data_IF_425016505006
#
_entry.id   IF_425016505006
#
_cell.length_a   1.000
_cell.length_b   1.000
_cell.length_c   1.000
_cell.angle_alpha   90.00
_cell.angle_beta   90.00
_cell.angle_gamma   90.00
#
_symmetry.space_group_name_H-M   'P 1'
#
loop_
_entity.id
_entity.type
_entity.pdbx_description
1 polymer ?
#
# COMPACT_ATOMS: atom_id res chain seq x y z
N UNK A 1 0.52 6.76 15.47
CA UNK A 1 1.08 7.57 14.75
C UNK A 1 0.84 8.64 14.50
N UNK A 2 -0.06 9.89 15.05
CA UNK A 2 -0.05 10.66 15.27
C UNK A 2 0.76 11.77 15.61
N UNK A 3 1.47 10.88 16.63
CA UNK A 3 2.39 12.05 17.87
C UNK A 3 3.90 12.09 17.06
N UNK A 4 4.64 11.52 16.07
CA UNK A 4 5.70 11.44 15.54
C UNK A 4 5.95 12.64 14.45
N UNK A 5 4.90 12.43 13.44
CA UNK A 5 4.69 13.93 12.95
C UNK A 5 4.74 15.26 13.37
N UNK A 6 3.88 15.46 14.72
CA UNK A 6 4.65 16.67 15.26
C UNK A 6 5.70 17.39 15.47
N UNK A 7 6.68 16.21 16.17
CA UNK A 7 8.14 17.00 16.25
C UNK A 7 8.63 17.19 15.24
N UNK A 8 8.77 16.52 14.29
CA UNK A 8 9.55 16.72 13.13
C UNK A 8 9.23 17.84 12.42
N UNK A 9 8.00 17.96 12.08
CA UNK A 9 7.25 19.26 11.54
C UNK A 9 7.48 20.23 12.30
N UNK A 10 7.81 20.53 13.90
CA UNK A 10 7.90 21.81 14.64
C UNK A 10 9.63 22.05 14.51
N UNK A 11 10.67 21.44 14.79
CA UNK A 11 11.85 21.67 14.05
C UNK A 11 12.03 22.14 13.13
N UNK A 12 11.39 21.47 11.81
CA UNK A 12 11.44 22.32 10.22
C UNK A 12 10.67 23.71 10.38
N UNK A 13 9.37 23.85 10.99
CA UNK A 13 9.00 24.87 10.71
C UNK A 13 9.86 26.51 11.66
N UNK A 14 10.65 25.82 13.11
CA UNK A 14 11.16 27.21 13.29
C UNK A 14 12.23 27.51 12.74
N UNK A 15 13.15 26.30 12.06
CA UNK A 15 14.07 27.40 11.08
C UNK A 15 13.76 27.60 9.97
N UNK A 16 12.50 27.35 8.85
CA UNK A 16 12.21 27.91 8.22
C UNK A 16 11.71 29.29 8.45
N UNK A 17 10.54 29.25 9.09
CA UNK A 17 9.93 30.47 9.75
C UNK A 17 10.33 32.09 9.61
N UNK A 18 12.01 31.83 10.58
CA UNK A 18 12.91 32.75 10.86
C UNK A 18 13.35 33.58 9.41
N UNK A 19 13.46 32.64 8.45
CA UNK A 19 13.46 33.35 7.02
C UNK A 19 12.85 34.42 6.42
N UNK A 20 11.33 34.18 7.14
CA UNK A 20 9.91 34.75 5.95
C UNK A 20 9.72 35.61 6.69
N UNK A 21 10.24 36.11 8.30
CA UNK A 21 9.21 37.41 8.83
C UNK A 21 10.17 38.86 8.90
N UNK A 22 11.32 38.76 8.53
CA UNK A 22 12.55 39.51 8.20
C UNK A 22 12.40 39.67 6.50
N UNK A 23 12.33 41.33 6.25
CA UNK A 23 12.19 41.45 4.92
C UNK A 23 13.86 41.52 4.03
N UNK A 24 14.67 40.26 4.30
CA UNK A 24 15.64 40.20 3.76
C UNK A 24 15.36 39.24 2.24
N UNK A 25 15.65 39.71 1.54
CA UNK A 25 15.49 38.66 0.76
C UNK A 25 17.05 37.41 0.28
N UNK A 26 16.45 36.71 1.20
CA UNK A 26 17.12 35.32 1.39
C UNK A 26 17.06 35.09 0.04
N UNK A 27 18.37 35.63 -0.64
CA UNK A 27 18.50 34.88 -2.05
C UNK A 27 18.63 32.99 -1.85
N UNK A 28 17.45 32.57 -2.18
CA UNK A 28 16.94 31.13 -2.20
C UNK A 28 18.01 30.75 -3.53
N UNK A 29 18.37 29.61 -3.18
CA UNK A 29 19.26 28.56 -3.92
C UNK A 29 18.94 28.49 -5.21
N UNK A 30 19.90 28.11 -6.06
CA UNK A 30 19.18 27.74 -7.61
C UNK A 30 18.62 26.46 -7.85
N UNK A 31 18.45 25.72 -7.00
CA UNK A 31 17.43 24.98 -6.64
C UNK A 31 15.93 25.47 -6.24
N UNK A 32 16.01 26.14 -4.98
CA UNK A 32 14.93 26.79 -4.97
C UNK A 32 13.98 28.17 -5.46
N UNK A 33 15.14 28.51 -6.23
CA UNK A 33 14.56 29.86 -7.41
C UNK A 33 13.75 29.06 -8.63
N UNK A 34 14.54 27.96 -8.70
CA UNK A 34 14.14 26.91 -10.25
C UNK A 34 12.64 26.29 -9.53
N UNK A 35 12.30 25.84 -8.52
CA UNK A 35 11.35 25.63 -8.07
C UNK A 35 10.26 26.51 -8.30
N UNK A 36 10.39 27.58 -7.46
CA UNK A 36 9.18 28.74 -7.83
C UNK A 36 9.29 29.25 -8.90
N UNK A 37 10.05 29.82 -10.41
CA UNK A 37 9.80 29.73 -11.38
C UNK A 37 9.24 28.71 -11.90
N UNK A 38 9.39 27.18 -11.72
CA UNK A 38 8.43 26.06 -12.27
C UNK A 38 7.42 26.18 -11.60
N UNK A 39 6.83 26.06 -10.72
CA UNK A 39 5.68 26.40 -9.67
C UNK A 39 4.53 27.33 -9.90
N UNK A 40 5.00 28.44 -10.40
CA UNK A 40 4.40 29.63 -11.02
C UNK A 40 3.99 29.48 -12.21
N UNK A 41 4.95 28.48 -13.26
CA UNK A 41 4.39 28.23 -14.41
C UNK A 41 3.39 26.96 -14.29
N UNK A 42 3.79 26.67 -13.72
CA UNK A 42 2.44 25.10 -13.54
C UNK A 42 1.06 25.57 -13.11
N UNK A 43 0.82 26.45 -12.29
CA UNK A 43 -0.13 27.51 -11.89
C UNK A 43 -0.95 27.83 -12.64
N UNK A 44 0.34 29.00 -13.57
CA UNK A 44 -0.20 29.87 -14.54
C UNK A 44 -0.41 29.20 -15.68
N UNK A 45 -0.14 27.68 -16.16
CA UNK A 45 -0.47 27.69 -17.14
C UNK A 45 -1.89 26.61 -17.07
N UNK A 46 -2.33 26.83 -15.69
CA UNK A 46 -3.92 26.32 -15.63
C UNK A 46 -4.87 27.63 -15.65
N UNK A 47 -4.93 28.74 -15.82
CA UNK A 47 -4.87 29.94 -15.69
C UNK A 47 -5.62 29.97 -14.09
N UNK A 48 -4.76 29.90 -12.83
CA UNK A 48 -4.70 30.47 -11.74
C UNK A 48 -3.77 30.85 -11.80
N UNK A 49 -4.10 32.32 -10.74
CA UNK A 49 -2.89 33.14 -10.44
C UNK A 49 -2.34 32.44 -9.24
N UNK A 50 -0.95 32.43 -9.06
CA UNK A 50 -0.27 31.83 -8.31
C UNK A 50 -0.30 32.34 -6.53
N UNK A 51 -0.74 33.98 -6.29
CA UNK A 51 -1.14 34.17 -5.38
C UNK A 51 -1.87 34.44 -4.70
N UNK A 52 -2.98 34.00 -5.73
CA UNK A 52 -4.37 33.80 -5.00
C UNK A 52 -4.34 32.12 -4.34
N UNK A 53 -3.12 31.82 -5.27
CA UNK A 53 -3.14 30.02 -4.81
C UNK A 53 -2.57 30.09 -3.67
N UNK A 54 -1.15 30.87 -3.20
CA UNK A 54 -0.64 30.82 -1.89
C UNK A 54 -1.52 31.20 -0.71
N UNK A 55 -2.33 31.68 -1.41
CA UNK A 55 -3.60 32.59 -0.30
C UNK A 55 -4.38 31.59 0.44
N UNK A 56 -5.04 30.46 -0.38
CA UNK A 56 -5.86 29.45 -0.15
C UNK A 56 -4.85 28.41 0.56
N UNK A 57 -3.64 28.22 -0.11
CA UNK A 57 -2.94 27.33 0.62
C UNK A 57 -2.39 27.15 1.68
N UNK A 58 -1.91 28.23 2.22
CA UNK A 58 -1.33 29.24 3.75
C UNK A 58 -2.90 29.21 4.28
N UNK A 59 -3.92 29.34 3.95
CA UNK A 59 -4.95 29.93 5.10
C UNK A 59 -5.09 31.41 5.23
N UNK A 60 -4.84 31.71 4.51
CA UNK A 60 -4.89 32.83 3.95
C UNK A 60 -3.64 33.72 4.57
N UNK A 61 -2.64 33.37 5.27
CA UNK A 61 -1.39 34.10 5.67
C UNK A 61 -0.12 34.57 4.83
N UNK A 62 -0.35 34.12 3.61
CA UNK A 62 0.35 34.10 2.46
C UNK A 62 0.03 35.15 0.88
N UNK A 63 0.10 35.29 -0.10
CA UNK A 63 -0.11 36.05 -0.93
C UNK A 63 -1.10 36.83 -0.67
N UNK A 64 -2.33 36.87 -2.04
CA UNK A 64 -3.10 38.14 -2.25
C UNK A 64 -4.63 37.42 -2.34
N UNK A 65 -5.54 37.60 -1.31
CA UNK A 65 -7.34 37.60 -1.28
C UNK A 65 -7.64 37.79 -3.12
N UNK A 66 -8.23 36.66 -3.08
CA UNK A 66 -8.79 36.85 -4.49
C UNK A 66 -9.88 37.48 -4.52
N UNK A 67 -9.84 38.54 -5.45
CA UNK A 67 -10.41 39.97 -5.28
C UNK A 67 -11.93 39.42 -6.09
N UNK A 68 -12.37 37.75 -6.72
CA UNK A 68 -13.55 36.75 -7.08
C UNK A 68 -14.11 36.44 -5.57
N UNK A 69 -13.32 36.87 -4.85
CA UNK A 69 -13.79 36.03 -2.95
C UNK A 69 -13.07 34.88 -3.56
N UNK A 70 -12.74 34.42 -1.92
CA UNK A 70 -11.78 32.95 -1.57
C UNK A 70 -12.86 32.33 -2.23
N UNK A 71 -14.57 32.12 -2.01
CA UNK A 71 -15.18 30.72 -2.50
C UNK A 71 -15.51 30.53 -3.78
N UNK A 72 -15.64 31.61 -4.11
CA UNK A 72 -15.27 31.79 -6.09
C UNK A 72 -14.31 31.19 -6.85
N UNK A 73 -12.95 31.67 -5.76
CA UNK A 73 -12.10 31.13 -6.75
C UNK A 73 -11.77 30.05 -6.39
N UNK A 74 -12.16 29.50 -5.11
CA UNK A 74 -11.49 28.09 -4.29
C UNK A 74 -12.21 27.06 -5.52
N UNK A 75 -13.57 27.17 -5.66
CA UNK A 75 -14.80 26.40 -6.78
C UNK A 75 -14.15 26.43 -7.96
N UNK A 76 -13.41 27.77 -8.70
CA UNK A 76 -12.57 27.48 -9.74
C UNK A 76 -11.18 27.00 -10.02
N UNK A 77 -10.86 27.11 -8.79
CA UNK A 77 -9.74 26.71 -8.95
C UNK A 77 -9.37 24.80 -8.64
N UNK A 78 -10.52 24.54 -7.48
CA UNK A 78 -10.85 22.82 -7.48
C UNK A 78 -10.81 22.43 -8.82
N UNK A 79 -11.63 22.95 -10.22
CA UNK A 79 -11.45 22.17 -11.16
C UNK A 79 -10.44 21.68 -11.79
N UNK A 80 -9.68 22.64 -12.12
CA UNK A 80 -8.10 22.24 -12.59
C UNK A 80 -7.08 21.61 -11.74
N UNK A 81 -7.69 21.81 -10.00
CA UNK A 81 -6.64 20.49 -9.24
C UNK A 81 -5.63 19.66 -10.32
N UNK A 82 -6.47 18.56 -10.48
CA UNK A 82 -5.53 17.23 -11.18
C UNK A 82 -4.59 17.92 -12.46
N UNK A 83 -4.92 18.68 -12.37
CA UNK A 83 -3.92 19.47 -13.74
C UNK A 83 -2.48 19.82 -12.73
N UNK A 84 -2.85 21.02 -11.97
CA UNK A 84 -1.77 21.68 -10.99
C UNK A 84 -0.82 20.17 -10.34
N UNK A 85 -1.44 19.60 -9.55
CA UNK A 85 -1.22 18.47 -9.11
C UNK A 85 -0.39 17.69 -9.64
N UNK A 86 -0.61 17.05 -11.01
CA UNK A 86 0.22 16.02 -11.85
C UNK A 86 1.54 17.12 -12.09
N UNK A 87 1.68 18.47 -12.70
CA UNK A 87 2.70 19.31 -12.76
C UNK A 87 3.15 19.55 -11.31
N UNK A 88 3.10 20.10 -10.30
CA UNK A 88 3.69 20.51 -9.21
C UNK A 88 4.89 18.76 -8.95
N UNK A 89 3.78 17.82 -8.81
CA UNK A 89 4.25 16.47 -8.31
C UNK A 89 6.05 16.50 -9.86
N UNK A 90 5.63 16.36 -10.93
CA UNK A 90 6.43 16.33 -12.08
C UNK A 90 7.82 17.25 -11.75
N UNK A 91 7.13 18.85 -11.43
CA UNK A 91 8.64 19.66 -11.51
C UNK A 91 9.43 19.67 -10.01
N UNK A 92 8.85 18.72 -8.53
CA UNK A 92 9.18 18.24 -7.29
C UNK A 92 10.04 17.11 -7.68
N UNK A 93 9.91 16.25 -8.80
CA UNK A 93 11.19 15.04 -8.50
C UNK A 93 11.50 15.39 -9.41
N UNK A 94 11.65 16.66 -10.64
CA UNK A 94 12.39 16.66 -11.87
C UNK A 94 13.98 17.45 -10.80
N UNK A 95 13.43 18.32 -10.09
CA UNK A 95 14.02 18.83 -9.09
C UNK A 95 15.05 17.97 -7.69
N UNK A 96 14.26 17.33 -7.40
CA UNK A 96 14.87 16.17 -6.26
C UNK A 96 15.72 15.29 -6.77
N UNK A 97 15.49 15.07 -8.39
CA UNK A 97 16.72 14.20 -8.87
C UNK A 97 17.50 15.40 -9.88
N UNK A 98 17.89 16.44 -9.61
CA UNK A 98 18.61 17.21 -10.24
C UNK A 98 19.91 17.53 -9.41
N UNK A 99 20.98 17.46 -10.30
CA UNK A 99 21.99 17.93 -10.38
C UNK A 99 21.93 19.48 -9.60
N UNK A 100 20.99 20.51 -10.03
CA UNK A 100 20.76 21.48 -9.04
C UNK A 100 20.39 21.32 -7.90
N UNK A 101 19.91 20.37 -7.32
CA UNK A 101 19.58 20.83 -5.52
C UNK A 101 20.71 19.48 -4.72
N UNK A 102 21.82 19.53 -5.03
CA UNK A 102 22.74 19.04 -4.80
C UNK A 102 22.44 18.52 -3.35
N UNK A 103 22.38 19.28 -2.39
CA UNK A 103 22.67 18.58 -0.37
C UNK A 103 21.02 18.62 -0.48
N UNK A 104 20.69 17.50 0.36
CA UNK A 104 19.86 16.64 1.45
C UNK A 104 19.47 17.94 2.14
N UNK A 105 19.35 19.40 2.06
CA UNK A 105 19.18 20.02 2.84
C UNK A 105 17.91 20.95 1.82
N UNK A 106 18.78 21.41 0.29
CA UNK A 106 18.00 21.76 -0.62
C UNK A 106 16.73 20.48 -0.78
N UNK A 107 17.02 19.40 -1.00
CA UNK A 107 15.63 18.44 -1.81
C UNK A 107 14.60 18.52 -0.44
N UNK A 108 14.98 18.14 0.73
CA UNK A 108 13.70 18.72 2.00
C UNK A 108 13.41 19.78 1.96
N UNK A 109 13.84 20.89 1.35
CA UNK A 109 13.86 22.15 0.90
C UNK A 109 12.50 22.47 0.13
N UNK A 110 13.00 21.89 -1.11
CA UNK A 110 12.05 21.58 -2.20
C UNK A 110 10.66 20.84 -1.93
N UNK A 111 11.17 20.09 -0.85
CA UNK A 111 9.72 19.15 -0.35
C UNK A 111 8.60 20.01 0.26
N UNK A 112 9.55 20.54 1.26
CA UNK A 112 8.50 21.35 1.76
C UNK A 112 7.55 22.45 1.22
N UNK A 113 8.57 23.19 0.24
CA UNK A 113 7.77 24.18 -0.37
C UNK A 113 6.56 23.62 -1.46
N UNK A 114 6.94 22.28 -1.54
CA UNK A 114 5.71 21.64 -2.56
C UNK A 114 4.80 21.59 -1.90
N UNK A 115 5.25 20.76 -0.23
CA UNK A 115 3.64 20.49 0.20
C UNK A 115 2.92 21.59 0.76
N UNK A 116 3.64 22.74 1.09
CA UNK A 116 3.07 23.64 1.67
C UNK A 116 2.19 24.32 0.58
N UNK A 117 2.42 24.67 -0.60
CA UNK A 117 1.66 24.84 -1.56
C UNK A 117 0.93 23.89 -2.43
N UNK A 118 1.27 22.69 -2.81
CA UNK A 118 0.04 21.72 -3.78
C UNK A 118 -0.33 21.09 -2.85
N UNK A 119 0.24 20.63 -1.61
CA UNK A 119 -0.20 19.67 -0.47
C UNK A 119 -1.64 20.15 0.06
N UNK A 120 -1.33 21.48 0.28
CA UNK A 120 -2.34 22.59 1.28
C UNK A 120 -3.16 22.72 0.03
N UNK A 121 -3.01 22.95 -0.99
CA UNK A 121 -4.31 23.69 -2.29
C UNK A 121 -4.77 22.09 -2.32
N UNK A 122 -4.34 21.29 -2.28
CA UNK A 122 -4.77 19.71 -2.82
C UNK A 122 -5.91 19.74 -1.20
N UNK A 123 -5.82 19.89 0.09
CA UNK A 123 -6.31 19.65 0.98
C UNK A 123 -7.64 20.96 1.05
N UNK A 124 -6.94 21.86 0.49
CA UNK A 124 -8.17 22.79 0.54
C UNK A 124 -9.40 22.85 -0.30
N UNK A 125 -8.92 21.85 -1.34
CA UNK A 125 -10.08 21.05 -2.29
C UNK A 125 -10.10 20.00 -2.11
N UNK A 126 -10.18 19.41 -0.65
CA UNK A 126 -11.10 18.52 -0.61
C UNK A 126 -12.40 18.71 -0.34
N UNK A 127 -13.30 16.85 -0.77
CA UNK A 127 -14.83 16.96 -0.40
C UNK A 127 -14.87 16.92 1.17
N UNK A 128 -16.18 17.07 1.68
CA UNK A 128 -16.15 16.39 2.93
C UNK A 128 -16.25 14.47 2.92
N UNK A 129 -16.72 14.39 2.16
CA UNK A 129 -16.38 12.84 2.13
C UNK A 129 -15.29 12.24 2.27
N UNK A 130 -14.18 12.96 2.33
CA UNK A 130 -12.65 12.23 2.41
C UNK A 130 -12.67 12.19 4.02
N UNK A 131 -13.09 12.92 4.74
CA UNK A 131 -13.15 12.64 5.96
C UNK A 131 -13.47 11.72 7.05
N UNK A 132 -14.84 11.05 6.36
CA UNK A 132 -16.18 10.05 6.38
C UNK A 132 -15.64 8.75 5.71
N UNK A 133 -15.03 8.87 4.42
CA UNK A 133 -14.72 7.59 3.48
C UNK A 133 -14.24 6.47 4.71
N UNK A 134 -13.22 6.61 5.29
CA UNK A 134 -12.20 5.33 5.97
C UNK A 134 -13.76 5.05 7.14
N UNK A 135 -14.43 5.51 7.67
CA UNK A 135 -15.15 4.83 8.69
C UNK A 135 -16.47 4.39 7.64
N UNK A 136 -16.54 4.89 6.66
CA UNK A 136 -18.10 4.56 5.86
C UNK A 136 -17.76 2.92 4.85
N UNK A 137 -16.45 3.14 4.74
CA UNK A 137 -15.99 1.74 4.67
C UNK A 137 -16.15 0.28 5.88
N UNK A 138 -15.63 0.76 6.90
CA UNK A 138 -15.38 0.41 8.16
C UNK A 138 -16.63 -0.33 8.58
N UNK A 139 -18.00 0.59 8.14
CA UNK A 139 -19.00 0.36 8.80
C UNK A 139 -19.85 -0.63 7.40
N UNK A 140 -18.63 -1.32 5.87
CA UNK A 140 -19.03 -1.67 5.06
C UNK A 140 -19.02 -3.38 5.93
N UNK A 141 -17.46 -3.49 6.52
CA UNK A 141 -17.68 -4.73 7.64
C UNK A 141 -18.75 -5.09 8.30
N UNK A 142 -19.06 -4.20 9.21
CA UNK A 142 -20.13 -4.10 10.00
C UNK A 142 -21.46 -4.93 9.29
N UNK A 143 -21.89 -4.19 8.15
CA UNK A 143 -22.99 -4.46 7.52
C UNK A 143 -23.51 -6.13 7.49
N UNK A 144 -21.83 -6.47 6.73
CA UNK A 144 -21.75 -8.17 6.44
C UNK A 144 -21.15 -8.85 7.58
N UNK A 145 -21.64 -7.93 8.97
CA UNK A 145 -20.89 -9.07 10.22
C UNK A 145 -19.76 -9.74 9.79
N UNK A 146 -18.55 -8.92 9.73
CA UNK A 146 -17.15 -8.95 9.82
C UNK A 146 -16.56 -8.26 10.67
N UNK A 147 -15.44 -8.30 10.83
CA UNK A 147 -14.03 -7.03 11.61
C UNK A 147 -13.78 -6.35 10.66
N UNK A 148 -13.91 -5.10 11.13
CA UNK A 148 -13.06 -3.79 10.43
C UNK A 148 -11.78 -4.07 10.20
N UNK A 149 -11.21 -4.36 11.54
CA UNK A 149 -9.78 -4.91 11.83
C UNK A 149 -8.89 -5.28 10.66
N UNK A 150 -9.86 -6.26 9.73
CA UNK A 150 -9.46 -6.83 8.02
C UNK A 150 -8.65 -5.98 7.21
N UNK A 151 -9.65 -4.95 7.10
CA UNK A 151 -9.26 -4.10 6.19
C UNK A 151 -7.99 -3.62 6.29
N UNK A 152 -7.32 -3.54 6.67
CA UNK A 152 -5.55 -2.85 6.88
C UNK A 152 -5.02 -4.14 6.69
N UNK A 153 -4.96 -5.34 7.26
CA UNK A 153 -4.37 -6.80 7.22
C UNK A 153 -4.41 -7.07 5.58
N UNK A 154 -6.12 -7.36 5.05
CA UNK A 154 -5.32 -7.12 3.63
C UNK A 154 -4.74 -6.51 2.78
N UNK A 155 -5.31 -5.34 2.56
CA UNK A 155 -4.48 -3.99 2.10
C UNK A 155 -2.94 -3.98 1.89
N UNK A 156 -2.10 -5.06 2.79
CA UNK A 156 -0.67 -5.04 3.66
C UNK A 156 -0.50 -6.30 3.28
N UNK A 157 -1.13 -7.46 2.98
CA UNK A 157 -0.87 -8.38 2.31
C UNK A 157 -0.38 -9.48 4.09
N UNK A 158 -1.20 -8.84 5.39
CA UNK A 158 -0.56 -9.28 6.47
C UNK A 158 -1.25 -10.53 6.88
N UNK A 159 -1.47 -10.34 8.13
CA UNK A 159 -1.23 -12.00 8.76
C UNK A 159 -2.72 -12.47 9.08
N UNK A 160 -3.43 -12.00 9.07
CA UNK A 160 -5.18 -12.74 9.53
C UNK A 160 -5.95 -11.61 8.00
N UNK A 161 -5.47 -11.60 7.69
CA UNK A 161 -6.71 -11.16 6.17
C UNK A 161 -8.05 -11.26 5.74
N UNK A 162 -8.49 -12.18 5.94
CA UNK A 162 -9.65 -13.19 5.34
C UNK A 162 -10.50 -14.04 7.28
N UNK A 163 -9.45 -13.76 8.29
CA UNK A 163 -9.79 -14.19 9.65
C UNK A 163 -8.44 -15.47 10.18
N UNK A 164 -8.83 -15.64 11.09
CA UNK A 164 -8.17 -16.51 12.28
C UNK A 164 -7.92 -17.92 12.22
N UNK A 165 -9.26 -18.18 11.97
CA UNK A 165 -10.06 -19.72 12.11
C UNK A 165 -11.44 -19.70 10.33
N UNK A 166 -11.29 -21.26 10.78
CA UNK A 166 -12.06 -21.93 9.44
C UNK A 166 -13.48 -21.64 9.07
N UNK A 167 -14.58 -20.88 10.61
CA UNK A 167 -15.28 -19.76 10.81
C UNK A 167 -15.61 -18.84 10.05
N UNK A 168 -14.44 -17.83 10.60
CA UNK A 168 -14.46 -16.48 9.83
C UNK A 168 -13.89 -16.96 8.63
N UNK A 169 -12.95 -17.44 8.17
CA UNK A 169 -12.28 -17.43 7.01
C UNK A 169 -13.83 -18.13 5.98
N UNK A 170 -14.84 -18.78 6.34
CA UNK A 170 -15.87 -19.21 5.63
C UNK A 170 -16.77 -17.69 5.75
N UNK A 171 -17.10 -17.09 6.41
CA UNK A 171 -17.98 -15.89 6.90
C UNK A 171 -17.85 -14.95 5.67
N UNK A 172 -15.99 -14.73 6.11
CA UNK A 172 -15.90 -13.49 5.34
C UNK A 172 -15.92 -13.89 3.83
N UNK A 173 -15.98 -15.34 3.42
CA UNK A 173 -15.96 -15.96 2.13
C UNK A 173 -17.22 -16.04 1.42
N UNK A 174 -18.07 -15.94 2.24
CA UNK A 174 -19.62 -15.60 2.08
C UNK A 174 -20.06 -14.77 1.60
N UNK A 175 -19.51 -13.34 1.97
CA UNK A 175 -19.66 -12.33 2.08
C UNK A 175 -19.07 -11.27 1.10
N UNK A 176 -18.02 -11.76 1.11
CA UNK A 176 -17.20 -10.94 0.49
C UNK A 176 -17.67 -10.38 -0.85
N UNK A 177 -18.41 -10.70 -2.01
CA UNK A 177 -18.57 -9.67 -2.89
C UNK A 177 -19.72 -8.83 -2.22
N UNK A 178 -20.80 -8.73 -1.28
CA UNK A 178 -21.43 -7.89 -0.58
C UNK A 178 -20.77 -7.20 -0.17
N UNK A 179 -19.36 -7.33 0.65
CA UNK A 179 -18.62 -6.67 1.23
C UNK A 179 -18.00 -5.79 -0.02
N UNK A 180 -17.39 -5.80 -0.96
CA UNK A 180 -16.79 -5.45 -1.72
C UNK A 180 -17.96 -4.41 -2.69
N UNK A 181 -18.72 -4.84 -3.12
CA UNK A 181 -20.40 -4.14 -3.79
C UNK A 181 -19.92 -2.53 -2.37
N UNK A 182 -20.70 -3.03 -1.17
CA UNK A 182 -20.62 -1.60 -0.63
C UNK A 182 -19.71 -1.07 -0.57
N UNK A 183 -17.78 -1.23 -0.33
CA UNK A 183 -17.00 -0.45 -0.70
C UNK A 183 -16.83 0.01 -1.75
N UNK A 184 -16.97 -0.55 -2.72
CA UNK A 184 -17.15 0.01 -4.68
C UNK A 184 -18.22 1.43 -4.22
N UNK A 185 -19.17 1.21 -3.59
CA UNK A 185 -20.70 2.18 -3.33
C UNK A 185 -19.92 3.38 -2.72
N UNK A 186 -19.18 3.10 -1.32
CA UNK A 186 -19.18 4.30 -0.65
C UNK A 186 -18.01 5.20 -1.30
N UNK A 187 -16.77 4.39 -2.19
CA UNK A 187 -16.03 5.14 -3.04
C UNK A 187 -16.20 5.97 -4.01
N UNK A 188 -17.69 5.28 -5.15
CA UNK A 188 -18.07 5.92 -5.69
C UNK A 188 -18.82 6.93 -5.48
N UNK A 189 -19.46 7.19 -4.31
CA UNK A 189 -19.92 8.45 -3.81
C UNK A 189 -18.92 9.86 -3.59
N UNK A 190 -17.35 9.28 -3.49
CA UNK A 190 -16.68 10.25 -2.84
C UNK A 190 -15.65 10.32 -4.31
N UNK A 191 -15.39 11.65 -4.06
CA UNK A 191 -14.67 12.37 -5.60
C UNK A 191 -12.78 12.27 -5.43
N UNK A 192 -12.94 12.08 -3.75
CA UNK A 192 -11.37 11.97 -3.30
C UNK A 192 -11.36 10.59 -2.88
N UNK A 193 -12.15 9.48 -3.47
CA UNK A 193 -12.01 7.89 -2.32
C UNK A 193 -10.59 7.53 -3.21
N UNK A 194 -10.22 7.96 -4.35
CA UNK A 194 -8.84 7.60 -4.83
C UNK A 194 -7.71 7.64 -4.21
N UNK A 195 -7.65 8.81 -3.29
CA UNK A 195 -6.64 9.31 -2.48
C UNK A 195 -7.21 8.38 -0.83
N UNK A 196 -7.71 8.01 -0.40
CA UNK A 196 -8.37 7.70 0.86
C UNK A 196 -7.95 6.42 0.38
N UNK A 197 -8.47 5.74 -0.43
CA UNK A 197 -8.20 4.00 -0.59
C UNK A 197 -6.48 3.95 -0.82
N UNK A 198 -6.24 5.02 -1.31
CA UNK A 198 -4.21 4.53 -1.90
C UNK A 198 -3.32 5.22 0.02
N UNK A 199 -3.91 5.61 0.53
CA UNK A 199 -3.96 6.18 2.02
C UNK A 199 -4.26 4.97 3.07
N UNK A 200 -4.82 3.89 2.71
CA UNK A 200 -5.70 2.83 3.30
C UNK A 200 -4.87 1.44 2.99
N UNK A 201 -4.13 2.06 1.42
CA UNK A 201 -3.63 1.05 0.77
C UNK A 201 -4.33 -0.17 0.28
N UNK A 202 -5.56 0.19 0.43
CA UNK A 202 -6.79 -0.38 -0.70
C UNK A 202 -6.83 -0.06 -1.91
N UNK A 203 -6.61 -0.98 -3.10
CA UNK A 203 -6.90 -0.44 -4.14
C UNK A 203 -7.80 -1.79 -4.98
N UNK A 204 -9.18 -1.32 -5.34
CA UNK A 204 -10.52 -2.11 -5.10
C UNK A 204 -10.56 -3.09 -6.62
N UNK A 205 -9.87 -3.43 -7.11
CA UNK A 205 -9.37 -3.99 -8.59
C UNK A 205 -8.39 -5.12 -7.60
N UNK A 206 -7.30 -5.12 -6.78
CA UNK A 206 -6.48 -5.72 -6.40
C UNK A 206 -7.48 -6.51 -5.15
N UNK A 207 -7.87 -5.53 -4.07
CA UNK A 207 -8.47 -6.17 -3.40
C UNK A 207 -9.60 -7.47 -3.60
N UNK A 208 -10.48 -7.62 -4.34
CA UNK A 208 -11.31 -8.23 -5.07
C UNK A 208 -10.24 -9.74 -5.32
N UNK A 209 -9.34 -9.37 -6.14
CA UNK A 209 -7.97 -10.35 -6.95
C UNK A 209 -7.69 -11.28 -5.59
N UNK A 210 -7.12 -10.87 -4.84
CA UNK A 210 -6.76 -11.05 -3.33
C UNK A 210 -7.82 -11.97 -2.06
N UNK A 211 -9.17 -11.16 -2.56
CA UNK A 211 -9.82 -11.82 -1.33
C UNK A 211 -10.43 -13.14 -2.40
N UNK A 212 -10.63 -13.36 -4.04
CA UNK A 212 -10.68 -14.71 -4.48
C UNK A 212 -9.97 -15.58 -4.23
N UNK A 213 -8.45 -15.32 -4.54
CA UNK A 213 -7.09 -16.27 -4.16
C UNK A 213 -7.61 -16.87 -2.63
N UNK A 214 -7.35 -16.52 -1.98
CA UNK A 214 -7.49 -16.80 -0.71
C UNK A 214 -9.08 -17.08 -0.14
N UNK A 215 -9.83 -17.16 -0.61
CA UNK A 215 -11.15 -17.95 -0.80
C UNK A 215 -11.31 -19.05 -1.81
N UNK A 216 -10.26 -18.89 -2.42
CA UNK A 216 -10.26 -20.68 -3.19
C UNK A 216 -9.08 -21.39 -2.89
N UNK A 217 -8.26 -20.89 -1.66
CA UNK A 217 -7.25 -21.75 -0.78
C UNK A 217 -7.81 -21.31 0.43
N UNK A 218 -8.88 -21.83 0.60
CA UNK A 218 -8.89 -21.69 2.35
C UNK A 218 -8.27 -22.60 3.39
N UNK A 219 -8.07 -24.00 2.83
CA UNK A 219 -7.14 -24.39 3.70
C UNK A 219 -5.45 -24.31 3.60
N UNK A 220 -4.98 -23.69 2.46
CA UNK A 220 -4.06 -23.19 2.49
C UNK A 220 -3.64 -21.99 3.14
N UNK A 221 -4.55 -21.08 2.65
CA UNK A 221 -4.53 -20.01 4.16
C UNK A 221 -4.39 -20.17 5.75
N UNK A 222 -5.05 -21.24 6.30
CA UNK A 222 -5.32 -21.52 7.77
C UNK A 222 -3.92 -21.98 7.63
N UNK A 223 -3.41 -23.11 7.44
CA UNK A 223 -2.46 -23.66 7.46
C UNK A 223 -1.04 -22.84 7.11
N UNK A 224 -1.23 -21.61 6.55
CA UNK A 224 -0.08 -21.08 6.33
C UNK A 224 -0.27 -19.97 7.55
N UNK A 225 -1.02 -19.49 8.54
CA UNK A 225 -1.42 -18.55 9.29
C UNK A 225 -0.35 -18.13 10.50
N UNK A 226 0.08 -19.45 10.48
CA UNK A 226 1.49 -19.30 12.01
C UNK A 226 2.03 -19.05 11.54
N UNK A 227 2.77 -19.01 9.75
CA UNK A 227 3.63 -18.37 9.14
C UNK A 227 3.77 -16.94 8.92
N UNK A 228 2.12 -16.72 8.83
CA UNK A 228 1.87 -15.00 8.37
C UNK A 228 2.15 -14.22 9.20
N UNK A 229 1.88 -14.73 10.60
CA UNK A 229 1.50 -14.17 11.74
C UNK A 229 2.86 -13.90 12.42
N UNK A 230 3.60 -14.45 12.34
CA UNK A 230 5.09 -14.59 12.91
C UNK A 230 6.28 -14.45 12.10
N UNK A 231 6.28 -13.39 10.99
CA UNK A 231 7.35 -13.52 9.66
C UNK A 231 8.90 -13.04 10.63
N UNK A 232 9.46 -13.98 9.88
CA UNK A 232 10.91 -13.98 10.28
C UNK A 232 11.73 -12.82 10.15
N UNK A 233 12.65 -12.70 10.73
CA UNK A 233 13.42 -11.42 10.54
C UNK A 233 13.92 -10.60 9.81
N UNK A 234 13.91 -11.70 8.61
CA UNK A 234 14.49 -11.27 6.91
C UNK A 234 13.03 -10.63 6.50
N UNK A 235 11.93 -11.27 6.58
CA UNK A 235 10.68 -11.19 5.95
C UNK A 235 10.31 -10.04 6.33
N UNK A 236 10.26 -9.55 8.22
CA UNK A 236 10.09 -8.35 8.33
C UNK A 236 11.19 -7.24 8.33
N UNK A 237 12.41 -7.04 7.50
CA UNK A 237 13.04 -6.35 7.09
C UNK A 237 12.57 -6.26 5.59
N UNK A 238 11.72 -7.14 4.81
CA UNK A 238 11.32 -7.10 3.52
C UNK A 238 10.22 -5.68 3.82
N UNK A 239 9.55 -6.14 4.35
CA UNK A 239 8.54 -5.07 4.65
C UNK A 239 8.54 -3.44 5.15
N UNK A 240 9.68 -3.17 6.25
CA UNK A 240 10.49 -1.86 6.44
C UNK A 240 11.23 -1.15 5.56
N UNK A 241 11.96 -2.71 4.31
CA UNK A 241 12.49 -1.48 3.18
C UNK A 241 11.47 -1.46 2.12
N UNK A 242 10.33 -2.08 1.96
CA UNK A 242 9.02 -1.68 1.23
C UNK A 242 8.59 -0.73 2.03
N UNK A 243 8.28 -0.36 2.94
CA UNK A 243 7.33 0.93 4.03
C UNK A 243 8.49 2.21 3.68
N UNK A 244 9.57 1.74 3.95
CA UNK A 244 10.64 3.32 3.89
C UNK A 244 10.84 3.62 2.09
N UNK A 245 10.96 3.07 1.29
CA UNK A 245 10.90 3.24 0.12
C UNK A 245 9.68 3.72 -0.87
N UNK A 246 8.49 3.45 -0.24
CA UNK A 246 7.12 3.77 -0.43
C UNK A 246 6.70 5.43 0.26
N UNK A 247 7.32 5.55 1.70
CA UNK A 247 7.57 6.66 2.10
C UNK A 247 7.93 7.62 1.76
N UNK A 248 8.94 7.28 1.33
CA UNK A 248 10.30 8.02 0.24
C UNK A 248 9.91 8.85 -0.88
N UNK A 249 9.02 7.85 -1.65
CA UNK A 249 8.50 7.93 -2.84
C UNK A 249 7.36 8.65 -2.49
N UNK A 250 6.57 8.61 -1.68
CA UNK A 250 5.18 9.29 -1.64
C UNK A 250 5.40 10.59 -0.82
N UNK A 251 6.86 11.09 -0.56
CA UNK A 251 6.90 12.44 -0.14
C UNK A 251 7.43 13.40 -1.47
N UNK A 252 7.65 12.36 -2.79
CA UNK A 252 8.24 13.36 -4.12
C UNK A 252 6.84 12.96 -4.85
N UNK A 253 6.08 12.33 -4.49
CA UNK A 253 5.32 11.73 -5.42
C UNK A 253 3.41 11.22 -4.54
N UNK A 254 3.17 11.79 -3.84
CA UNK A 254 1.56 11.81 -3.39
C UNK A 254 0.88 10.81 -4.06
N UNK A 255 0.94 10.66 -5.91
CA UNK A 255 0.28 10.06 -6.65
C UNK A 255 0.99 9.12 -7.48
N UNK A 256 1.88 8.21 -7.14
CA UNK A 256 3.34 7.72 -7.67
C UNK A 256 2.89 6.97 -9.03
N UNK A 257 1.84 6.75 -9.49
CA UNK A 257 1.18 6.30 -10.54
C UNK A 257 0.43 7.21 -11.39
N UNK A 258 0.73 8.59 -11.04
CA UNK A 258 -0.03 9.55 -12.04
C UNK A 258 0.95 9.96 -13.03
N UNK A 259 2.60 9.35 -12.73
CA UNK A 259 3.29 10.19 -13.70
C UNK A 259 4.55 9.05 -14.14
N UNK A 260 5.17 8.79 -15.28
CA UNK A 260 6.03 7.09 -15.53
C UNK A 260 7.04 7.13 -14.85
N UNK A 261 7.71 8.20 -14.08
CA UNK A 261 8.91 7.69 -13.40
C UNK A 261 8.48 7.27 -11.98
N UNK A 262 7.65 7.61 -11.31
CA UNK A 262 7.09 7.53 -10.08
C UNK A 262 6.47 6.41 -10.14
N UNK A 263 5.96 5.66 -11.22
CA UNK A 263 5.29 4.66 -11.61
C UNK A 263 6.31 3.40 -11.75
N UNK A 264 7.69 3.67 -12.28
CA UNK A 264 8.67 2.77 -12.73
C UNK A 264 8.88 2.35 -11.34
N UNK A 265 9.14 3.62 -10.23
CA UNK A 265 10.01 3.07 -8.71
C UNK A 265 9.17 2.74 -8.02
N UNK A 266 7.53 2.90 -8.01
CA UNK A 266 6.31 2.16 -7.48
C UNK A 266 6.49 0.93 -7.80
N UNK A 267 6.65 0.08 -8.77
CA UNK A 267 6.38 -0.80 -9.69
C UNK A 267 7.71 -1.87 -9.30
N UNK A 268 8.55 -1.03 -9.45
CA UNK A 268 10.45 -1.33 -8.88
C UNK A 268 10.43 -2.14 -7.43
N UNK A 269 9.58 -1.15 -6.25
CA UNK A 269 9.67 -1.42 -5.30
C UNK A 269 8.75 -2.59 -4.35
N UNK A 270 7.26 -2.60 -5.55
CA UNK A 270 7.19 -3.68 -4.85
C UNK A 270 7.14 -5.21 -5.07
N UNK A 271 7.89 -5.11 -6.68
CA UNK A 271 8.62 -6.07 -6.96
C UNK A 271 9.56 -7.10 -6.37
N UNK A 272 10.82 -5.76 -6.29
CA UNK A 272 11.78 -6.15 -5.14
C UNK A 272 11.39 -6.56 -3.97
N UNK A 273 9.97 -5.74 -3.29
CA UNK A 273 9.61 -6.82 -2.03
C UNK A 273 8.91 -8.02 -2.19
N UNK A 274 8.48 -8.56 -3.49
CA UNK A 274 8.14 -9.86 -3.60
C UNK A 274 8.91 -10.42 -3.76
N UNK A 275 10.50 -10.64 -4.79
CA UNK A 275 11.52 -10.97 -4.85
C UNK A 275 12.01 -11.30 -3.36
N UNK A 276 12.39 -10.42 -2.24
CA UNK A 276 12.88 -10.50 -1.05
C UNK A 276 11.86 -11.56 -0.05
N UNK A 277 10.73 -11.05 -0.41
CA UNK A 277 9.86 -12.38 0.48
C UNK A 277 10.31 -13.79 0.12
N UNK A 278 10.23 -13.86 -1.00
CA UNK A 278 10.21 -15.34 -1.82
C UNK A 278 11.52 -15.85 -1.40
N UNK A 279 12.97 -14.61 -1.49
CA UNK A 279 13.98 -15.55 -0.55
C UNK A 279 13.54 -15.59 0.52
N UNK A 280 13.54 -14.87 1.51
CA UNK A 280 13.58 -14.78 2.55
C UNK A 280 12.44 -16.23 3.20
N UNK A 281 11.44 -16.39 2.42
CA UNK A 281 10.80 -17.70 2.88
C UNK A 281 11.24 -19.21 2.04
N UNK A 282 12.52 -18.82 1.12
CA UNK A 282 13.23 -20.03 0.67
C UNK A 282 14.45 -20.39 1.29
N UNK A 283 14.49 -19.55 1.98
CA UNK A 283 15.81 -19.70 2.87
C UNK A 283 15.61 -20.52 3.97
N UNK A 284 14.15 -20.24 4.89
CA UNK A 284 14.15 -20.89 6.13
C UNK A 284 12.97 -22.56 5.65
N UNK A 285 13.21 -23.13 6.09
CA UNK A 285 12.88 -24.55 6.27
C UNK A 285 11.60 -24.42 7.72
N UNK A 286 10.44 -23.22 7.58
CA UNK A 286 9.90 -23.58 8.85
C UNK A 286 8.76 -24.73 8.62
N UNK A 287 9.03 -25.31 9.13
CA UNK A 287 7.72 -26.67 8.99
C UNK A 287 6.70 -26.44 8.94
N UNK A 288 6.06 -24.85 9.34
CA UNK A 288 4.71 -24.40 9.29
C UNK A 288 4.70 -24.08 7.86
N UNK A 289 5.68 -23.20 7.16
CA UNK A 289 5.62 -22.48 5.99
C UNK A 289 6.16 -23.18 4.66
N UNK A 290 5.40 -24.58 4.05
CA UNK A 290 5.76 -24.99 3.05
C UNK A 290 6.02 -24.32 1.91
N UNK A 291 6.67 -24.80 1.17
CA UNK A 291 6.34 -24.25 -0.79
C UNK A 291 4.99 -23.84 -1.25
N UNK A 292 4.07 -24.56 -0.39
CA UNK A 292 2.77 -24.43 -0.72
C UNK A 292 1.65 -22.95 -0.19
N UNK A 293 2.31 -22.56 1.35
CA UNK A 293 1.90 -21.43 1.49
C UNK A 293 2.64 -20.55 1.20
N UNK A 294 3.67 -20.05 1.39
CA UNK A 294 4.62 -19.56 0.29
C UNK A 294 4.54 -18.89 -0.83
N UNK A 295 4.27 -20.20 -1.54
CA UNK A 295 3.46 -19.56 -3.36
C UNK A 295 2.34 -19.27 -3.26
N UNK A 296 1.04 -19.37 -2.52
CA UNK A 296 0.35 -19.18 -2.31
C UNK A 296 0.14 -17.81 -1.78
N UNK A 297 1.26 -17.08 -0.71
CA UNK A 297 1.65 -15.69 -0.28
C UNK A 297 2.11 -15.37 -2.09
N UNK A 298 2.95 -15.47 -2.29
CA UNK A 298 3.70 -15.17 -3.79
C UNK A 298 3.05 -14.29 -5.14
N UNK A 299 1.38 -15.69 -4.68
CA UNK A 299 0.82 -15.48 -5.61
C UNK A 299 -0.11 -13.93 -5.58
N UNK A 300 -0.73 -13.81 -4.14
CA UNK A 300 -1.61 -12.93 -3.34
C UNK A 300 -0.82 -11.92 -4.26
N UNK A 301 0.53 -11.53 -3.14
CA UNK A 301 0.99 -10.53 -3.62
C UNK A 301 1.54 -10.16 -4.89
N UNK A 302 1.82 -10.77 -5.66
CA UNK A 302 1.56 -10.57 -7.18
C UNK A 302 0.55 -10.40 -7.50
N UNK A 303 -0.96 -10.72 -7.69
CA UNK A 303 -1.88 -9.95 -7.88
C UNK A 303 -2.52 -8.69 -7.70
N UNK A 304 -1.85 -8.33 -6.26
CA UNK A 304 -1.98 -7.06 -5.83
C UNK A 304 -0.71 -6.13 -5.88
N UNK A 305 -0.20 -6.22 -7.40
CA UNK A 305 0.62 -5.34 -8.03
C UNK A 305 -0.49 -4.99 -9.50
N UNK A 306 -0.54 -3.68 -9.49
CA UNK A 306 -1.24 -2.95 -10.27
C UNK A 306 -0.58 -3.49 -11.95
N UNK A 307 -2.05 -3.67 -12.83
CA UNK A 307 -1.33 -3.90 -14.17
C UNK A 307 -0.54 -3.19 -14.79
N UNK A 308 -0.39 -1.51 -14.69
CA UNK A 308 0.40 -1.16 -14.87
C UNK A 308 1.80 -1.13 -14.66
N UNK A 309 2.25 -1.89 -14.03
CA UNK A 309 3.49 -2.46 -13.64
C UNK A 309 3.99 -3.53 -14.15
N UNK A 310 3.28 -4.59 -15.15
CA UNK A 310 2.85 -5.53 -15.74
C UNK A 310 3.87 -5.23 -17.17
N UNK A 311 3.18 -3.96 -17.64
CA UNK A 311 3.29 -3.34 -18.78
C UNK A 311 4.71 -2.39 -18.74
N UNK A 312 5.24 -1.72 -17.46
CA UNK A 312 6.12 -0.98 -17.03
C UNK A 312 7.19 -1.87 -17.18
N UNK A 313 7.53 -3.34 -16.13
CA UNK A 313 8.41 -4.05 -16.15
C UNK A 313 7.98 -5.52 -16.16
N UNK A 314 8.10 -5.68 -17.55
CA UNK A 314 7.23 -7.18 -17.75
C UNK A 314 8.17 -7.98 -17.37
N UNK A 315 9.58 -8.24 -17.40
CA UNK A 315 10.31 -8.73 -17.36
C UNK A 315 10.30 -9.54 -15.87
N UNK A 316 10.86 -8.64 -15.46
CA UNK A 316 10.83 -8.63 -13.93
C UNK A 316 9.66 -9.06 -13.39
N UNK A 317 8.05 -9.23 -13.74
CA UNK A 317 7.37 -9.57 -13.36
C UNK A 317 6.79 -10.67 -13.33
N UNK A 318 7.45 -11.10 -14.88
CA UNK A 318 7.24 -12.18 -15.59
C UNK A 318 8.50 -13.30 -15.32
N UNK A 319 8.98 -13.25 -14.35
CA UNK A 319 10.16 -13.93 -13.81
C UNK A 319 9.50 -14.36 -12.11
N UNK A 320 9.21 -13.16 -11.52
CA UNK A 320 8.82 -13.32 -9.91
C UNK A 320 7.39 -13.96 -10.23
N UNK A 321 6.19 -13.73 -11.03
CA UNK A 321 5.00 -13.73 -11.08
C UNK A 321 4.42 -14.61 -11.79
N UNK A 322 5.61 -15.68 -11.83
CA UNK A 322 4.94 -16.85 -12.85
C UNK A 322 4.21 -17.82 -12.00
N UNK A 323 3.27 -18.72 -12.53
CA UNK A 323 2.74 -19.91 -12.18
C UNK A 323 3.42 -20.37 -11.19
N UNK A 324 4.51 -20.99 -12.23
CA UNK A 324 6.10 -22.15 -11.31
C UNK A 324 5.98 -21.44 -9.93
N UNK A 325 5.99 -20.15 -9.56
CA UNK A 325 6.37 -19.97 -8.23
C UNK A 325 5.28 -19.89 -7.41
N UNK A 326 3.87 -20.26 -8.25
CA UNK A 326 2.83 -20.45 -7.18
C UNK A 326 2.21 -21.72 -6.39
N UNK A 327 3.12 -22.61 -6.45
CA UNK A 327 2.70 -24.21 -6.57
C UNK A 327 1.67 -24.82 -6.30
N UNK A 328 0.70 -24.30 -7.54
CA UNK A 328 -0.67 -24.99 -7.66
C UNK A 328 -1.05 -25.97 -7.54
N UNK A 329 -0.52 -27.01 -8.10
CA UNK A 329 -0.41 -28.33 -7.76
C UNK A 329 -0.22 -29.60 -6.98
N UNK A 330 0.64 -28.30 -5.61
CA UNK A 330 0.69 -29.28 -4.14
C UNK A 330 0.00 -28.47 -3.43
N UNK A 331 -1.04 -27.83 -3.79
CA UNK A 331 -2.17 -27.03 -2.76
C UNK A 331 -3.55 -28.07 -2.71
N UNK A 332 -3.89 -29.24 -3.56
CA UNK A 332 -4.61 -30.12 -3.61
C UNK A 332 -5.09 -30.77 -2.23
N UNK A 333 -3.74 -30.75 -1.68
CA UNK A 333 -4.24 -31.71 -0.18
C UNK A 333 -4.74 -30.83 0.90
N UNK A 334 -4.78 -29.20 0.58
CA UNK A 334 -5.15 -28.50 1.75
C UNK A 334 -6.40 -28.11 1.68
N UNK A 335 -6.95 -27.88 0.20
CA UNK A 335 -8.20 -27.71 -0.35
C UNK A 335 -9.04 -28.76 -0.56
N UNK A 336 -8.88 -29.80 -0.74
CA UNK A 336 -9.61 -31.25 -0.83
C UNK A 336 -9.95 -31.45 0.14
N UNK A 337 -11.12 -30.97 1.12
CA UNK A 337 -11.90 -31.82 2.29
C UNK A 337 -12.92 -32.72 1.77
N UNK A 338 -12.70 -33.81 1.18
CA UNK A 338 -13.87 -34.99 1.44
C UNK A 338 -13.58 -36.11 0.43
N UNK A 339 -12.17 -37.32 1.57
CA UNK A 339 -12.53 -38.51 1.28
C UNK A 339 -11.78 -39.39 2.18
N UNK A 340 -12.06 -39.62 3.66
CA UNK A 340 -11.27 -40.90 4.46
C UNK A 340 -10.08 -40.15 5.38
N UNK A 341 -9.89 -39.98 6.51
CA UNK A 341 -9.53 -40.91 7.44
C UNK A 341 -9.73 -42.35 7.67
N UNK A 342 -9.12 -43.63 7.36
CA UNK A 342 -7.46 -43.70 8.46
C UNK A 342 -6.34 -44.08 7.35
N UNK A 343 -5.35 -44.33 7.97
CA UNK A 343 -4.74 -45.24 8.02
C UNK A 343 -2.93 -45.46 8.60
N UNK A 344 -2.91 -43.92 8.28
CA UNK A 344 -1.09 -43.33 9.11
C UNK A 344 -0.65 -44.07 10.68
N UNK A 345 -1.62 -44.38 11.29
CA UNK A 345 -2.14 -45.34 12.68
C UNK A 345 -2.34 -46.75 12.52
N UNK A 346 -2.52 -46.97 11.29
CA UNK A 346 -2.32 -48.32 11.07
C UNK A 346 -1.43 -49.33 11.02
N UNK A 347 -0.18 -48.45 10.58
CA UNK A 347 0.88 -49.33 9.69
C UNK A 347 2.19 -49.56 11.07
N UNK A 348 2.13 -48.64 11.92
CA UNK A 348 2.89 -48.83 13.46
C UNK A 348 1.67 -50.23 14.11
N UNK A 349 0.64 -50.12 14.32
CA UNK A 349 -0.16 -51.43 15.28
C UNK A 349 0.12 -52.62 14.27
N UNK A 350 -0.08 -52.88 13.30
CA UNK A 350 0.34 -53.83 12.72
C UNK A 350 1.61 -54.60 12.41
N UNK A 351 2.51 -54.03 12.18
CA UNK A 351 4.21 -54.30 12.46
C UNK A 351 4.07 -55.19 13.92
N UNK A 352 3.36 -54.04 14.77
CA UNK A 352 4.01 -54.34 16.20
C UNK A 352 3.48 -55.67 17.04
N UNK A 353 1.77 -55.80 16.51
CA UNK A 353 1.11 -56.93 16.44
C UNK A 353 1.73 -58.09 16.00
N UNK A 354 2.02 -58.25 14.40
CA UNK A 354 2.58 -59.14 14.44
C UNK A 354 3.96 -59.61 14.72
N UNK A 355 4.64 -58.94 15.37
CA UNK A 355 6.35 -59.42 15.98
C UNK A 355 5.77 -59.56 17.44
N UNK A 356 4.89 -59.57 18.27
CA UNK A 356 4.83 -59.61 19.53
C UNK A 356 3.90 -61.09 19.31
N UNK A 357 3.11 -61.92 18.35
CA UNK A 357 2.59 -62.85 17.58
C UNK A 357 3.68 -64.09 16.98
N UNK A 358 4.17 -63.55 16.46
CA UNK A 358 5.53 -64.55 15.64
C UNK A 358 6.59 -64.48 17.25
N UNK A 359 6.96 -63.63 17.53
CA UNK A 359 7.45 -63.63 19.10
C UNK A 359 7.26 -64.95 20.37
N UNK A 360 6.00 -65.51 20.47
CA UNK A 360 5.36 -65.99 21.73
C UNK A 360 5.25 -67.76 20.23
N UNK A 361 5.34 -67.55 19.29
CA UNK A 361 5.09 -69.28 18.79
C UNK A 361 6.44 -69.70 18.77
N UNK A 362 7.74 -68.98 18.93
CA UNK A 362 9.30 -69.93 19.00
C UNK A 362 9.60 -70.21 20.56
N UNK A 363 8.79 -69.88 21.46
CA UNK A 363 9.02 -70.78 22.89
C UNK A 363 8.34 -71.77 23.32
N UNK A 364 7.48 -72.26 22.40
CA UNK A 364 7.09 -73.81 22.61
C UNK A 364 7.25 -74.79 21.33
N UNK A 365 8.58 -74.86 20.84
CA UNK A 365 9.17 -76.02 20.55
C UNK A 365 10.32 -76.87 21.24
#
# INVERSE_FOLDING_TARGET
MERFWCLVILAAFLTGFVALTSGQIVVGSQCQQAWSRSAAACVQNSSININNLRYIASNGTEGQMPMEGVATFKARACVVRPQIDVCGQAITQRLYNSTLCVTQVERQTILSQSQALFGAFYDSCSFPCRTTLEKDIRQCYNYVNLSPSQLSDLALARTTAIGENADQVYQFCLNRDSLAQCIRQKALACPDASRVLAELGIELGSFDLGADILCRNKGVYLSGLHCFRNPIPEVRMCFQTLENNMQALMMVAPQPTADQISLLQFCNFRLEHVNCEMQAWAKHQYQTCTRTVSGMRTELLCELIPKQCMQALPSLYGSLCSKMNFYYEDRRPYNGGHSVGPSVLIIILTTVLASVILGKALHFV
#
